data_IF_501398034083
#
_entry.id   IF_501398034083
#
_cell.length_a   1.000
_cell.length_b   1.000
_cell.length_c   1.000
_cell.angle_alpha   90.00
_cell.angle_beta   90.00
_cell.angle_gamma   90.00
#
_symmetry.space_group_name_H-M   'P 1'
#
loop_
_entity.id
_entity.type
_entity.pdbx_description
1 polymer ?
#
# COMPACT_ATOMS: atom_id res chain seq x y z
N UNK A 1 -18.66 9.43 5.84
CA UNK A 1 -16.93 9.76 6.63
C UNK A 1 -16.33 8.71 6.57
N UNK A 2 -14.91 8.46 6.05
CA UNK A 2 -14.35 7.53 6.04
C UNK A 2 -13.35 7.31 7.72
N UNK A 3 -13.54 5.90 8.59
CA UNK A 3 -12.89 5.78 9.15
C UNK A 3 -11.52 5.76 9.51
N UNK A 4 -10.23 5.51 10.24
CA UNK A 4 -8.82 5.84 10.33
C UNK A 4 -8.67 4.04 9.55
N UNK A 5 -9.78 3.22 9.71
CA UNK A 5 -9.39 1.96 9.26
C UNK A 5 -9.69 2.08 7.43
N UNK A 6 -10.71 2.46 6.80
CA UNK A 6 -11.06 2.25 6.00
C UNK A 6 -9.74 3.28 4.95
N UNK A 7 -9.60 4.20 5.99
CA UNK A 7 -8.42 5.21 5.45
C UNK A 7 -6.90 4.09 5.06
N UNK A 8 -6.59 3.16 5.98
CA UNK A 8 -5.80 2.34 5.56
C UNK A 8 -5.28 1.11 4.69
N UNK A 9 -6.91 0.70 4.62
CA UNK A 9 -7.20 -0.24 3.64
C UNK A 9 -6.86 0.77 1.88
N UNK A 10 -7.30 1.94 2.21
CA UNK A 10 -7.27 2.21 0.82
C UNK A 10 -5.63 2.44 0.81
N UNK A 11 -4.76 2.70 1.63
CA UNK A 11 -3.25 3.05 1.68
C UNK A 11 -2.44 2.86 0.38
N UNK A 12 -2.81 1.49 0.06
CA UNK A 12 -1.71 0.96 -1.22
C UNK A 12 -2.99 1.79 -2.57
N UNK A 13 -4.31 1.70 -2.82
CA UNK A 13 -4.40 2.30 -3.95
C UNK A 13 -4.00 4.17 -3.93
N UNK A 14 -4.39 5.14 -2.55
CA UNK A 14 -3.54 6.23 -2.81
C UNK A 14 -1.99 5.81 -2.82
N UNK A 15 -1.03 5.03 -2.36
CA UNK A 15 0.19 5.11 -3.35
C UNK A 15 0.29 4.95 -4.67
N UNK A 16 -0.57 4.02 -5.40
CA UNK A 16 -0.60 3.70 -6.61
C UNK A 16 -0.98 4.70 -7.25
N UNK A 17 -1.54 6.04 -7.08
CA UNK A 17 -3.01 6.87 -7.32
C UNK A 17 -3.90 6.08 -8.12
N UNK A 18 -4.79 5.10 -8.30
CA UNK A 18 -5.47 4.43 -8.35
C UNK A 18 -6.76 4.49 -7.96
N UNK A 19 -6.95 6.08 -7.26
CA UNK A 19 -8.56 6.18 -6.69
C UNK A 19 -9.36 6.32 -7.66
N UNK A 20 -10.84 6.37 -7.73
CA UNK A 20 -12.00 6.80 -8.36
C UNK A 20 -12.03 8.84 -7.64
N UNK A 21 -12.54 9.26 -8.31
CA UNK A 21 -12.80 10.83 -7.89
C UNK A 21 -13.66 10.72 -6.67
N UNK A 22 -14.31 10.22 -6.47
CA UNK A 22 -15.97 10.51 -4.68
C UNK A 22 -14.36 9.96 -4.03
N UNK A 23 -13.66 8.96 -3.93
CA UNK A 23 -12.92 8.44 -3.03
C UNK A 23 -11.55 9.56 -2.71
N UNK A 24 -11.32 10.02 -3.83
CA UNK A 24 -10.17 11.01 -3.71
C UNK A 24 -10.55 12.16 -2.39
N UNK A 25 -11.64 13.14 -3.08
CA UNK A 25 -12.21 13.99 -2.45
C UNK A 25 -12.36 13.46 -1.02
N UNK A 26 -12.95 12.10 -0.76
CA UNK A 26 -13.24 11.91 0.67
C UNK A 26 -11.95 11.42 1.36
N UNK A 27 -10.89 11.11 1.29
CA UNK A 27 -9.50 11.19 1.59
C UNK A 27 -8.85 12.49 1.58
N UNK A 28 -9.27 13.05 0.81
CA UNK A 28 -8.67 14.76 1.35
C UNK A 28 -9.43 15.29 2.30
N UNK A 29 -10.36 14.74 2.64
CA UNK A 29 -11.40 15.89 3.62
C UNK A 29 -11.01 14.64 5.34
N UNK A 30 -10.39 13.54 5.05
CA UNK A 30 -10.01 12.97 6.04
C UNK A 30 -8.82 13.59 6.68
N UNK A 31 -8.07 13.50 5.44
CA UNK A 31 -6.37 14.05 6.06
C UNK A 31 -6.77 15.32 6.45
N UNK A 32 -7.21 16.35 6.19
CA UNK A 32 -7.73 17.69 6.42
C UNK A 32 -8.32 17.34 8.46
N UNK A 33 -9.27 16.31 8.86
CA UNK A 33 -9.53 16.75 9.96
C UNK A 33 -8.96 15.67 10.84
N UNK A 34 -8.31 14.67 10.39
CA UNK A 34 -7.34 13.86 11.06
C UNK A 34 -5.56 13.72 10.78
N UNK A 35 -5.09 14.50 11.62
CA UNK A 35 -3.78 14.38 12.13
C UNK A 35 -3.01 13.16 11.62
N UNK A 36 -3.15 11.76 12.29
CA UNK A 36 -2.60 11.14 12.48
C UNK A 36 -2.63 10.09 10.99
N UNK A 37 -3.83 10.20 10.22
CA UNK A 37 -3.91 9.54 8.66
C UNK A 37 -2.97 10.57 7.96
N UNK A 38 -2.75 11.85 7.74
CA UNK A 38 -2.38 12.88 7.36
C UNK A 38 -0.55 12.13 7.34
N UNK A 39 -0.17 11.74 8.90
CA UNK A 39 1.13 11.34 8.82
C UNK A 39 1.17 10.17 8.62
N UNK A 40 0.53 9.27 8.58
CA UNK A 40 0.40 8.02 8.54
C UNK A 40 0.36 7.55 6.79
N UNK A 41 0.29 8.58 6.01
CA UNK A 41 0.29 8.66 4.47
C UNK A 41 1.29 9.19 4.12
N UNK A 42 1.93 10.10 5.29
CA UNK A 42 3.25 10.85 4.91
C UNK A 42 4.41 9.48 4.86
N UNK A 43 4.02 8.86 5.90
CA UNK A 43 4.93 7.91 6.48
C UNK A 43 4.89 6.66 5.39
N UNK A 44 3.75 6.14 4.81
CA UNK A 44 4.07 4.98 4.00
C UNK A 44 3.96 5.53 2.39
N UNK A 45 4.18 6.77 2.29
CA UNK A 45 4.65 7.58 1.20
C UNK A 45 6.73 7.16 0.95
N UNK A 46 6.66 7.76 1.97
CA UNK A 46 8.23 7.69 2.08
C UNK A 46 8.98 6.74 2.09
N UNK A 47 8.46 5.24 2.66
CA UNK A 47 8.26 3.87 2.80
C UNK A 47 7.80 3.29 1.36
N UNK A 48 7.60 3.47 0.84
CA UNK A 48 7.61 3.48 -0.62
C UNK A 48 8.54 3.95 -1.78
N UNK A 49 8.77 5.02 -1.39
CA UNK A 49 9.64 5.72 -2.48
C UNK A 49 10.89 5.19 -1.69
N UNK A 50 11.45 4.59 -0.78
CA UNK A 50 12.99 4.05 -0.54
C UNK A 50 12.45 2.54 -1.11
N UNK A 51 11.65 2.38 -0.42
CA UNK A 51 11.03 0.68 -1.36
C UNK A 51 11.47 0.43 -3.14
N UNK A 52 11.21 1.81 -3.36
CA UNK A 52 11.84 1.69 -5.32
C UNK A 52 12.76 1.94 -5.93
N UNK A 53 14.12 2.68 -4.37
CA UNK A 53 15.12 2.75 -4.52
C UNK A 53 16.07 1.90 -4.36
N UNK A 54 15.74 0.73 -3.58
CA UNK A 54 16.16 -0.84 -4.01
C UNK A 54 16.76 -1.41 -4.98
N UNK A 55 18.19 -1.57 -5.12
CA UNK A 55 18.06 -2.65 -6.30
C UNK A 55 17.64 -3.64 -6.48
N UNK A 56 16.34 -4.06 -6.82
CA UNK A 56 15.28 -5.57 -6.88
C UNK A 56 16.48 -6.13 -7.89
N UNK A 57 17.35 -6.58 -7.97
CA UNK A 57 17.80 -7.20 -9.30
C UNK A 57 17.05 -7.84 -10.46
N UNK A 58 16.98 -7.95 -11.71
CA UNK A 58 16.18 -8.74 -12.33
C UNK A 58 16.34 -10.36 -12.58
N UNK A 59 16.93 -10.49 -11.36
CA UNK A 59 17.14 -11.94 -11.15
C UNK A 59 15.79 -12.87 -11.10
N UNK A 60 15.55 -13.96 -12.22
CA UNK A 60 14.14 -14.47 -12.66
C UNK A 60 13.63 -15.13 -11.15
N UNK A 61 13.10 -15.06 -10.26
CA UNK A 61 12.51 -15.71 -9.16
C UNK A 61 11.66 -16.97 -9.50
N UNK A 62 12.57 -18.04 -9.07
CA UNK A 62 11.53 -19.50 -9.48
C UNK A 62 9.96 -19.06 -9.08
N UNK A 63 9.53 -18.82 -9.73
CA UNK A 63 8.03 -18.79 -9.54
C UNK A 63 7.20 -20.39 -9.05
N UNK A 64 7.80 -21.55 -9.86
CA UNK A 64 7.31 -22.82 -10.13
C UNK A 64 7.96 -23.59 -8.34
N UNK A 65 9.15 -23.22 -8.16
CA UNK A 65 9.91 -23.40 -6.61
C UNK A 65 8.32 -22.88 -5.65
N UNK A 66 7.96 -21.38 -5.41
CA UNK A 66 7.26 -21.44 -4.16
C UNK A 66 5.91 -21.67 -4.62
N UNK A 67 5.51 -22.27 -5.97
CA UNK A 67 4.20 -22.13 -6.03
C UNK A 67 3.98 -24.01 -5.43
N UNK A 68 4.96 -24.80 -5.82
CA UNK A 68 5.23 -26.02 -4.77
C UNK A 68 5.53 -25.84 -3.41
N UNK A 69 6.09 -25.10 -2.66
CA UNK A 69 5.82 -25.14 -1.35
C UNK A 69 4.63 -24.44 -1.04
N UNK A 70 3.77 -23.44 -1.44
CA UNK A 70 2.46 -23.30 -1.32
C UNK A 70 1.45 -24.22 -1.47
N UNK A 71 1.63 -24.94 -2.06
CA UNK A 71 0.65 -26.46 -2.39
C UNK A 71 1.29 -27.40 -1.49
N UNK A 72 1.84 -27.49 -1.00
CA UNK A 72 2.30 -28.77 0.28
C UNK A 72 2.58 -27.73 1.66
N UNK A 73 1.38 -27.58 2.33
CA UNK A 73 1.03 -26.87 3.70
C UNK A 73 2.48 -27.71 4.49
N UNK A 74 2.99 -26.94 5.06
CA UNK A 74 3.99 -27.18 5.98
C UNK A 74 3.39 -28.01 7.26
N UNK A 75 3.02 -29.44 7.65
CA UNK A 75 2.58 -29.98 8.61
C UNK A 75 3.12 -30.04 10.12
#
# INVERSE_FOLDING_TARGET
MLTCREMSELGSEIIDGHLRFSTRLAVLMHQRMCPRCKLYIKQLKLTAEVLQQLPLGDESVDSQAILDRLRTPDR
#
